data_IF_517247081562
#
_entry.id   IF_517247081562
#
_cell.length_a   1.000
_cell.length_b   1.000
_cell.length_c   1.000
_cell.angle_alpha   90.00
_cell.angle_beta   90.00
_cell.angle_gamma   90.00
#
_symmetry.space_group_name_H-M   'P 1'
#
loop_
_entity.id
_entity.type
_entity.pdbx_description
1 polymer ?
#
# COMPACT_ATOMS: atom_id res chain seq x y z
N UNK A 1 -16.60 2.76 13.77
CA UNK A 1 -16.78 2.29 12.55
C UNK A 1 -16.49 3.53 11.47
N UNK A 2 -16.99 4.70 11.48
CA UNK A 2 -16.54 5.83 10.95
C UNK A 2 -14.74 5.89 10.66
N UNK A 3 -14.37 5.94 11.63
CA UNK A 3 -12.94 6.25 11.53
C UNK A 3 -11.76 4.71 11.07
N UNK A 4 -12.72 3.78 10.96
CA UNK A 4 -12.22 2.47 10.43
C UNK A 4 -12.21 2.50 8.75
N UNK A 5 -13.54 2.85 8.30
CA UNK A 5 -14.01 3.61 7.00
C UNK A 5 -13.00 4.73 6.51
N UNK A 6 -12.63 5.29 7.16
CA UNK A 6 -11.47 6.72 6.55
C UNK A 6 -10.31 5.97 6.66
N UNK A 7 -9.78 5.24 7.39
CA UNK A 7 -8.55 4.12 7.26
C UNK A 7 -8.48 3.85 6.24
N UNK A 8 -9.79 2.28 5.95
CA UNK A 8 -9.55 2.10 4.54
C UNK A 8 -9.33 3.02 3.33
N UNK A 9 -10.54 3.73 3.63
CA UNK A 9 -10.30 4.69 1.69
C UNK A 9 -9.46 5.44 1.83
N UNK A 10 -8.52 5.85 2.90
CA UNK A 10 -6.85 6.47 2.78
C UNK A 10 -5.91 5.24 2.41
N UNK A 11 -5.96 3.98 2.35
CA UNK A 11 -5.02 3.07 1.75
C UNK A 11 -5.38 2.99 0.22
N UNK A 12 -7.25 2.45 0.36
CA UNK A 12 -7.69 2.47 -0.72
C UNK A 12 -6.67 3.87 -1.93
N UNK A 13 -6.91 4.76 -1.41
CA UNK A 13 -6.33 6.00 -2.36
C UNK A 13 -4.55 6.15 -2.69
N UNK A 14 -4.14 6.10 -1.57
CA UNK A 14 -2.72 5.61 -1.46
C UNK A 14 -2.14 4.18 -2.56
N UNK A 15 -2.82 3.41 -2.38
CA UNK A 15 -2.56 1.86 -3.16
C UNK A 15 -2.78 2.63 -5.03
N UNK A 16 -3.57 3.37 -5.19
CA UNK A 16 -4.46 3.68 -6.36
C UNK A 16 -3.58 4.30 -6.98
N UNK A 17 -3.03 5.71 -6.09
CA UNK A 17 -2.15 6.67 -6.57
C UNK A 17 -1.20 5.74 -6.56
N UNK A 18 -0.22 4.92 -5.83
CA UNK A 18 1.12 4.42 -6.22
C UNK A 18 1.22 3.57 -7.46
N UNK A 19 -0.09 2.48 -8.03
CA UNK A 19 0.11 2.20 -8.90
C UNK A 19 -0.28 3.14 -10.03
N UNK A 20 -1.13 3.72 -10.03
CA UNK A 20 -0.85 4.75 -11.07
C UNK A 20 0.46 5.42 -11.82
N UNK A 21 1.17 5.76 -10.17
CA UNK A 21 2.42 6.25 -10.53
C UNK A 21 3.77 5.11 -11.10
N UNK A 22 3.34 3.97 -10.68
CA UNK A 22 4.48 2.87 -11.43
C UNK A 22 3.95 2.70 -12.35
N UNK A 23 2.40 2.82 -13.18
CA UNK A 23 2.24 2.73 -14.40
C UNK A 23 2.78 3.97 -15.37
N UNK A 24 2.59 5.06 -14.58
CA UNK A 24 3.80 5.99 -15.40
C UNK A 24 4.56 6.11 -15.45
N UNK A 25 5.43 5.89 -14.39
CA UNK A 25 6.80 5.71 -14.22
C UNK A 25 7.55 4.35 -15.65
N UNK A 26 6.49 3.62 -16.14
CA UNK A 26 6.92 3.00 -16.46
C UNK A 26 6.56 3.26 -18.12
N UNK A 27 5.84 4.18 -18.33
CA UNK A 27 5.72 4.77 -19.60
C UNK A 27 6.11 6.24 -19.85
N UNK A 28 6.86 6.86 -19.17
CA UNK A 28 7.89 7.79 -19.17
C UNK A 28 9.56 7.20 -19.41
N UNK A 29 9.67 6.27 -18.23
CA UNK A 29 11.01 5.51 -18.51
C UNK A 29 12.12 5.39 -19.39
N UNK A 30 13.45 5.50 -18.95
CA UNK A 30 14.11 5.30 -20.16
C UNK A 30 14.35 4.32 -20.38
N UNK A 31 14.28 2.87 -19.77
CA UNK A 31 13.90 1.47 -19.99
C UNK A 31 12.71 0.71 -18.88
N UNK A 32 12.10 0.36 -19.81
CA UNK A 32 11.40 -0.99 -19.28
C UNK A 32 11.47 -2.10 -18.69
N UNK A 33 11.33 -2.49 -18.03
CA UNK A 33 11.65 -3.97 -17.50
C UNK A 33 9.96 -4.58 -16.99
N UNK A 34 9.25 -5.22 -18.06
CA UNK A 34 8.15 -5.49 -17.67
C UNK A 34 7.76 -6.30 -16.72
N UNK A 35 8.71 -6.89 -16.12
CA UNK A 35 8.68 -8.26 -15.25
C UNK A 35 9.17 -7.62 -13.75
N UNK A 36 9.85 -6.87 -13.70
CA UNK A 36 9.81 -5.94 -12.86
C UNK A 36 8.48 -4.71 -12.40
N UNK A 37 8.06 -4.14 -12.99
CA UNK A 37 6.73 -3.91 -13.43
C UNK A 37 5.67 -4.74 -12.60
N UNK A 38 5.70 -5.63 -13.55
CA UNK A 38 4.24 -6.65 -12.95
C UNK A 38 4.30 -6.96 -11.55
N UNK A 39 5.71 -7.60 -11.12
CA UNK A 39 5.62 -7.44 -10.04
C UNK A 39 5.31 -6.52 -8.78
N UNK A 40 6.14 -5.47 -8.84
CA UNK A 40 5.60 -4.27 -8.03
C UNK A 40 4.22 -3.99 -8.37
N UNK A 41 3.47 -4.14 -9.67
CA UNK A 41 2.15 -4.19 -9.27
C UNK A 41 1.01 -4.83 -8.72
N UNK A 42 1.98 -5.91 -8.66
CA UNK A 42 1.16 -6.86 -7.48
C UNK A 42 1.41 -6.99 -6.06
N UNK A 43 2.76 -6.66 -5.44
CA UNK A 43 3.35 -5.94 -4.12
C UNK A 43 2.03 -4.67 -4.06
N UNK A 44 1.91 -3.58 -4.61
CA UNK A 44 1.02 -3.02 -4.07
C UNK A 44 -0.55 -3.56 -4.10
N UNK A 45 -1.16 -4.38 -5.17
CA UNK A 45 -2.47 -4.92 -4.83
C UNK A 45 -2.01 -5.93 -3.24
N UNK A 46 -1.03 -6.60 -3.10
CA UNK A 46 -0.99 -7.39 -2.32
C UNK A 46 -0.89 -6.81 -0.87
N UNK A 47 -0.52 -5.76 -0.78
CA UNK A 47 0.25 -4.32 0.63
C UNK A 47 -1.74 -4.10 0.45
N UNK A 48 -2.54 -3.53 -0.33
CA UNK A 48 -4.00 -2.69 -0.27
C UNK A 48 -4.82 -4.49 0.71
N UNK A 49 -4.95 -5.60 -0.04
CA UNK A 49 -5.43 -6.75 0.29
C UNK A 49 -5.53 -6.70 1.60
N UNK A 50 -3.83 -7.11 2.21
CA UNK A 50 -3.49 -7.40 3.65
C UNK A 50 -3.72 -6.34 4.59
N UNK A 51 -4.23 -5.15 4.10
CA UNK A 51 -3.87 -4.04 5.30
C UNK A 51 -5.73 -3.62 5.56
N UNK A 52 -6.62 -3.83 4.26
CA UNK A 52 -7.73 -3.96 4.22
C UNK A 52 -8.00 -5.26 4.84
N UNK A 53 -7.78 -5.68 5.21
CA UNK A 53 -8.21 -7.51 5.80
C UNK A 53 -7.44 -7.25 7.18
N UNK A 54 -6.60 -6.53 7.77
CA UNK A 54 -6.07 -6.49 8.96
C UNK A 54 -6.69 -5.25 9.59
N UNK A 55 -7.11 -4.52 9.04
CA UNK A 55 -8.25 -3.27 9.59
C UNK A 55 -9.30 -3.90 9.85
N UNK A 56 -10.22 -4.89 8.96
CA UNK A 56 -10.54 -5.55 9.30
C UNK A 56 -11.33 -6.62 10.73
N UNK A 57 -10.28 -7.13 10.66
CA UNK A 57 -9.96 -8.09 11.72
C UNK A 57 -8.61 -7.71 12.81
N UNK A 58 -9.35 -6.46 14.34
CA UNK A 58 -8.44 -6.58 14.68
C UNK A 58 -8.41 -7.79 15.55
N UNK A 59 -7.29 -7.71 16.22
CA UNK A 59 -6.99 -8.88 16.93
C UNK A 59 -7.09 -9.10 18.50
N UNK A 60 -7.79 -9.64 19.18
CA UNK A 60 -8.50 -10.07 20.02
C UNK A 60 -7.41 -9.98 21.33
N UNK A 61 -7.89 -9.45 22.60
CA UNK A 61 -6.74 -8.84 23.81
C UNK A 61 -5.80 -7.57 23.52
N UNK A 62 -6.16 -7.05 22.18
CA UNK A 62 -4.96 -5.85 22.27
C UNK A 62 -5.93 -4.47 22.04
N UNK A 63 -5.35 -3.69 22.84
CA UNK A 63 -6.60 -2.06 22.61
C UNK A 63 -6.12 -1.77 21.33
N UNK A 64 -7.63 -1.50 20.91
CA UNK A 64 -7.69 -0.62 18.93
C UNK A 64 -6.87 0.19 18.86
N UNK A 65 -6.61 1.27 19.82
CA UNK A 65 -5.66 1.95 19.31
C UNK A 65 -4.07 1.92 19.12
N UNK A 66 -3.89 0.88 20.27
CA UNK A 66 -2.53 0.72 19.74
C UNK A 66 -2.25 -0.59 18.62
N UNK A 67 -3.14 -1.10 18.49
CA UNK A 67 -3.17 -1.93 16.98
C UNK A 67 -3.71 -1.16 15.80
N UNK A 68 -4.60 -0.06 15.77
CA UNK A 68 -4.47 0.43 14.51
C UNK A 68 -3.07 1.50 14.44
N UNK A 69 -2.36 1.85 15.47
CA UNK A 69 -1.10 2.82 15.27
C UNK A 69 0.06 1.75 14.62
N UNK A 70 -0.13 0.71 15.27
CA UNK A 70 0.94 -0.73 14.33
C UNK A 70 1.08 -0.69 12.59
N UNK A 71 -0.69 -0.68 12.68
CA UNK A 71 -1.07 -0.91 11.74
C UNK A 71 -0.70 0.28 10.21
N UNK A 72 -0.81 1.28 10.89
CA UNK A 72 -0.64 2.87 10.07
C UNK A 72 1.08 2.68 9.74
N UNK A 73 1.41 2.37 10.84
CA UNK A 73 3.24 2.47 10.86
C UNK A 73 3.70 1.40 10.03
N UNK A 74 3.16 0.10 10.03
CA UNK A 74 4.00 -1.35 9.17
C UNK A 74 3.03 -0.63 7.79
N UNK A 75 2.02 0.16 7.50
CA UNK A 75 1.29 0.36 6.17
C UNK A 75 2.31 1.70 5.39
N UNK A 76 2.92 2.97 6.10
CA UNK A 76 3.90 3.55 5.45
C UNK A 76 4.85 3.58 5.30
N UNK A 77 5.23 2.32 6.22
CA UNK A 77 7.31 1.43 5.87
C UNK A 77 6.70 0.98 4.65
N UNK A 78 5.44 0.38 4.37
CA UNK A 78 5.41 -0.58 2.53
C UNK A 78 5.19 0.41 1.82
N UNK A 79 4.46 1.32 2.30
CA UNK A 79 4.26 2.68 1.03
C UNK A 79 5.79 3.38 0.71
N UNK A 80 6.65 3.85 1.99
CA UNK A 80 7.84 4.23 1.59
C UNK A 80 8.97 2.95 0.71
N UNK A 81 8.68 2.11 1.20
CA UNK A 81 9.52 1.18 0.15
C UNK A 81 8.90 0.88 -1.37
N UNK A 82 7.59 0.71 -1.61
CA UNK A 82 7.23 1.16 -3.24
C UNK A 82 7.75 2.25 -3.70
N UNK A 83 7.73 3.47 -2.82
CA UNK A 83 7.98 4.59 -3.45
C UNK A 83 9.61 4.76 -4.16
N UNK A 84 10.15 4.15 -3.14
CA UNK A 84 11.40 4.16 -3.48
C UNK A 84 11.72 3.33 -4.73
N UNK A 85 10.99 1.83 -4.62
CA UNK A 85 10.54 0.94 -6.11
C UNK A 85 10.42 1.79 -7.65
N UNK A 86 9.67 2.80 -7.40
CA UNK A 86 9.08 3.22 -8.29
C UNK A 86 10.02 4.57 -8.72
N UNK A 87 10.97 5.11 -8.00
CA UNK A 87 12.10 5.57 -8.15
C UNK A 87 13.02 5.64 -9.21
N UNK A 88 13.44 3.87 -8.69
CA UNK A 88 14.27 3.61 -9.60
C UNK A 88 13.52 2.36 -10.33
N UNK A 89 12.56 2.54 -11.04
CA UNK A 89 12.07 1.59 -12.26
C UNK A 89 12.50 1.71 -13.32
#
# INVERSE_FOLDING_TARGET
MAKKRELKRSIDYVCSDLFAEAVAASLYGKKINQENLDALLRVILSVHNDFIRRISHPEPGLPAKVYYKVIINDFNTQVNEIVDHIQNL
#
